data_IF_645050730706
#
_entry.id   IF_645050730706
#
_cell.length_a   1.000
_cell.length_b   1.000
_cell.length_c   1.000
_cell.angle_alpha   90.00
_cell.angle_beta   90.00
_cell.angle_gamma   90.00
#
_symmetry.space_group_name_H-M   'P 1'
#
loop_
_entity.id
_entity.type
_entity.pdbx_description
1 polymer ?
#
# COMPACT_ATOMS: atom_id res chain seq x y z
N UNK A 1 9.48 -6.36 -2.77
CA UNK A 1 8.37 -5.96 -4.18
C UNK A 1 7.93 -7.31 -5.02
N UNK A 2 8.93 -8.27 -4.83
CA UNK A 2 8.37 -9.65 -6.02
C UNK A 2 7.02 -10.06 -5.40
N UNK A 3 6.48 -10.35 -4.25
CA UNK A 3 5.54 -11.01 -3.87
C UNK A 3 4.25 -9.89 -4.36
N UNK A 4 4.23 -8.87 -4.68
CA UNK A 4 3.14 -7.50 -5.43
C UNK A 4 3.55 -7.80 -6.91
N UNK A 5 4.30 -8.08 -7.35
CA UNK A 5 5.13 -8.55 -8.71
C UNK A 5 4.36 -9.78 -9.41
N UNK A 6 4.20 -10.70 -8.32
CA UNK A 6 3.83 -12.26 -8.71
C UNK A 6 2.42 -12.30 -8.74
N UNK A 7 1.88 -11.36 -8.21
CA UNK A 7 0.22 -10.79 -7.67
C UNK A 7 -0.36 -10.62 -9.03
N UNK A 8 0.51 -9.23 -9.43
CA UNK A 8 0.16 -8.54 -10.96
C UNK A 8 0.30 -9.23 -12.25
N UNK A 9 1.23 -10.45 -12.01
CA UNK A 9 1.14 -11.65 -12.89
C UNK A 9 0.06 -12.06 -13.13
N UNK A 10 -0.33 -12.52 -11.94
CA UNK A 10 -1.51 -13.46 -11.69
C UNK A 10 -3.07 -13.05 -12.57
N UNK A 11 -2.93 -11.67 -11.61
CA UNK A 11 -4.39 -11.00 -11.32
C UNK A 11 -4.53 -9.80 -12.48
N UNK A 12 -4.73 -10.03 -13.43
CA UNK A 12 -5.32 -8.75 -14.74
C UNK A 12 -6.17 -8.12 -14.44
N UNK A 13 -7.33 -8.05 -13.59
CA UNK A 13 -8.65 -7.30 -12.99
C UNK A 13 -9.04 -7.91 -11.46
N UNK A 14 -9.76 -6.92 -11.08
CA UNK A 14 -10.66 -7.21 -10.19
C UNK A 14 -9.61 -6.35 -9.02
N UNK A 15 -10.36 -6.68 -7.91
CA UNK A 15 -9.72 -5.95 -6.27
C UNK A 15 -9.10 -7.48 -5.48
N UNK A 16 -7.92 -6.89 -4.95
CA UNK A 16 -7.45 -7.69 -3.79
C UNK A 16 -7.05 -7.62 -2.74
N UNK A 17 -7.48 -7.85 -1.49
CA UNK A 17 -7.46 -7.81 -0.13
C UNK A 17 -5.90 -8.15 0.53
N UNK A 18 -5.30 -7.42 0.94
CA UNK A 18 -3.59 -8.12 1.48
C UNK A 18 -3.82 -7.80 3.15
N UNK A 19 -3.87 -8.67 3.66
CA UNK A 19 -4.00 -8.37 5.33
C UNK A 19 -2.34 -8.76 5.74
N UNK A 20 -1.52 -8.41 6.29
CA UNK A 20 -0.18 -8.22 6.95
C UNK A 20 -0.29 -7.25 8.05
N UNK A 21 1.24 -7.17 8.59
CA UNK A 21 1.38 -6.51 9.58
C UNK A 21 1.83 -4.89 9.29
N UNK A 22 1.68 -4.02 10.47
CA UNK A 22 1.57 -2.66 10.57
C UNK A 22 3.02 -2.18 10.03
N UNK A 23 4.17 -2.62 10.29
CA UNK A 23 5.54 -2.07 9.66
C UNK A 23 5.48 -2.66 8.27
N UNK A 24 4.98 -4.31 7.47
CA UNK A 24 5.13 -4.52 6.22
C UNK A 24 4.34 -3.59 5.61
N UNK A 25 2.86 -3.31 5.76
CA UNK A 25 1.75 -2.34 4.91
C UNK A 25 2.48 -1.01 5.20
N UNK A 26 3.04 0.09 6.48
CA UNK A 26 3.54 0.70 6.18
C UNK A 26 4.78 1.06 5.42
N UNK A 27 5.24 0.08 5.11
CA UNK A 27 6.55 -0.14 3.74
C UNK A 27 5.82 0.01 2.22
N UNK A 28 5.02 -1.07 2.59
CA UNK A 28 4.47 -1.33 0.62
C UNK A 28 3.87 0.33 0.38
N UNK A 29 2.51 0.96 1.40
CA UNK A 29 2.18 1.99 0.83
C UNK A 29 3.43 3.34 0.48
N UNK A 30 4.31 2.82 1.35
CA UNK A 30 5.18 4.64 1.00
C UNK A 30 6.08 4.16 -0.29
N UNK A 31 6.42 2.75 -0.71
CA UNK A 31 7.06 2.46 -1.78
C UNK A 31 5.49 3.03 -3.45
N UNK A 32 4.53 2.71 -2.72
CA UNK A 32 3.11 2.70 -3.70
C UNK A 32 3.32 4.01 -4.32
N UNK A 33 3.51 4.95 -2.72
CA UNK A 33 3.47 6.30 -3.19
C UNK A 33 4.51 7.31 -3.58
N UNK A 34 5.23 6.25 -4.27
CA UNK A 34 6.77 6.81 -4.98
C UNK A 34 8.35 6.81 -4.11
N UNK A 35 7.94 6.54 -2.36
CA UNK A 35 8.82 6.72 -1.80
C UNK A 35 10.36 5.44 -2.31
N UNK A 36 11.72 5.66 -2.12
CA UNK A 36 12.25 4.58 -1.61
C UNK A 36 12.36 3.84 -1.17
N UNK A 37 13.19 2.60 -1.00
CA UNK A 37 13.73 2.25 0.16
C UNK A 37 14.80 2.75 1.50
N UNK A 38 15.35 4.11 0.83
CA UNK A 38 16.45 4.88 1.49
C UNK A 38 15.23 5.92 2.55
N UNK A 39 14.22 6.59 1.34
CA UNK A 39 13.46 7.48 2.23
C UNK A 39 12.49 7.38 2.47
N UNK A 40 11.62 6.19 2.93
CA UNK A 40 10.50 6.10 3.26
C UNK A 40 10.48 5.84 4.81
N UNK A 41 11.70 6.11 5.61
CA UNK A 41 11.11 6.68 7.51
C UNK A 41 11.58 8.19 7.10
N UNK A 42 11.79 9.26 6.15
CA UNK A 42 11.80 10.43 6.32
C UNK A 42 10.33 11.21 6.63
N UNK A 43 10.21 12.51 7.12
CA UNK A 43 9.13 12.51 7.78
C UNK A 43 8.43 13.02 6.98
N UNK A 44 6.94 12.73 6.64
CA UNK A 44 5.84 12.91 5.53
C UNK A 44 5.62 11.51 4.58
N UNK A 45 7.04 10.78 4.48
CA UNK A 45 6.82 9.86 3.48
C UNK A 45 6.44 8.53 4.12
N UNK A 46 6.34 8.18 5.22
CA UNK A 46 5.74 6.90 6.11
C UNK A 46 5.07 7.01 7.34
N UNK A 47 3.78 6.47 7.40
CA UNK A 47 2.76 6.98 8.11
C UNK A 47 2.65 5.35 9.48
N UNK A 48 2.48 5.52 10.94
CA UNK A 48 2.26 4.31 11.19
C UNK A 48 1.05 4.14 11.08
N UNK A 49 0.52 2.58 10.73
CA UNK A 49 -0.90 2.34 10.61
C UNK A 49 -1.83 1.51 11.79
N UNK A 50 -2.89 2.36 12.00
CA UNK A 50 -3.80 1.76 13.12
C UNK A 50 -4.66 0.34 12.64
N UNK A 51 -4.68 -0.38 13.71
CA UNK A 51 -5.12 -1.50 13.61
C UNK A 51 -6.38 -1.44 12.85
N UNK A 52 -6.50 -3.04 12.30
CA UNK A 52 -7.94 -3.58 11.16
C UNK A 52 -8.05 -1.97 10.43
N UNK A 53 -6.87 -1.14 10.13
CA UNK A 53 -7.41 0.46 9.15
C UNK A 53 -7.10 0.01 7.59
N UNK A 54 -8.16 0.38 6.69
CA UNK A 54 -7.83 0.45 5.25
C UNK A 54 -7.41 1.39 4.63
N UNK A 55 -6.30 0.64 3.85
CA UNK A 55 -5.57 1.46 2.60
C UNK A 55 -5.78 0.77 1.85
N UNK A 56 -6.48 1.79 0.43
CA UNK A 56 -6.87 1.68 -1.10
C UNK A 56 -5.37 2.11 -2.10
N UNK A 57 -4.77 1.60 -2.63
CA UNK A 57 -4.07 1.38 -3.71
C UNK A 57 -4.36 0.98 -5.16
N UNK A 58 -4.68 1.89 -5.98
CA UNK A 58 -4.69 1.89 -7.19
C UNK A 58 -2.93 1.18 -8.20
N UNK A 59 -3.84 0.31 -8.81
CA UNK A 59 -2.51 -0.03 -9.92
C UNK A 59 -3.01 -0.12 -10.97
N UNK A 60 -2.33 0.69 -12.59
CA UNK A 60 -2.31 0.61 -13.59
C UNK A 60 -1.09 0.49 -14.80
N UNK A 61 -1.14 -0.60 -15.50
CA UNK A 61 0.01 -1.23 -16.25
C UNK A 61 1.04 0.04 -16.67
N UNK A 62 -0.02 1.08 -16.91
CA UNK A 62 0.92 2.10 -17.81
C UNK A 62 1.26 2.67 -16.61
N UNK A 63 0.57 3.77 -15.55
CA UNK A 63 0.72 4.80 -14.58
C UNK A 63 1.22 4.13 -13.55
N UNK A 64 1.43 2.81 -13.31
CA UNK A 64 1.91 1.82 -12.18
C UNK A 64 1.06 2.48 -10.93
N UNK A 65 1.23 2.27 -9.45
CA UNK A 65 0.69 2.65 -8.24
C UNK A 65 -0.03 4.06 -8.19
N UNK A 66 -1.06 4.29 -7.37
CA UNK A 66 -1.78 5.31 -7.26
C UNK A 66 -2.00 5.25 -5.14
N UNK A 67 -1.70 6.06 -4.18
CA UNK A 67 -2.05 5.79 -3.10
C UNK A 67 -3.62 6.84 -3.40
N UNK A 68 -4.59 6.37 -3.03
CA UNK A 68 -5.75 6.83 -2.62
C UNK A 68 -6.27 7.06 -1.38
N UNK A 69 -6.23 6.17 -0.31
CA UNK A 69 -6.71 6.00 0.59
C UNK A 69 -5.27 5.18 1.94
N UNK A 70 -4.89 6.33 2.74
CA UNK A 70 -3.88 5.00 3.98
C UNK A 70 -4.95 5.71 5.45
N UNK A 71 -4.63 4.44 6.22
CA UNK A 71 -5.41 5.13 7.47
C UNK A 71 -7.08 5.09 7.61
N UNK A 72 -7.66 4.62 6.49
CA UNK A 72 -9.02 4.75 6.72
C UNK A 72 -9.81 4.02 7.95
N UNK A 73 -10.16 4.37 9.14
CA UNK A 73 -10.89 3.66 10.39
C UNK A 73 -12.37 3.62 10.17
N UNK A 74 -12.97 4.68 9.38
CA UNK A 74 -14.37 5.31 9.51
C UNK A 74 -15.41 3.88 9.58
N UNK A 75 -15.03 2.73 9.56
CA UNK A 75 -16.14 1.42 9.87
C UNK A 75 -15.56 1.13 11.54
N UNK A 76 -14.84 1.44 12.23
CA UNK A 76 -14.60 1.29 13.11
C UNK A 76 -14.93 2.25 14.52
N UNK A 77 -16.20 3.60 13.90
CA UNK A 77 -16.71 4.27 14.69
C UNK A 77 -17.04 5.70 14.28
#
# INVERSE_FOLDING_TARGET
MKAIEDIIQIHHKGNILVVSHGHTLRLLLALFDGATWQNHREEGQSVSLLNTAIGVVHYDSEKGFSVEKVNDVGHLG
#
